data_IF_501841153440
#
_entry.id   IF_501841153440
#
_cell.length_a   1.000
_cell.length_b   1.000
_cell.length_c   1.000
_cell.angle_alpha   90.00
_cell.angle_beta   90.00
_cell.angle_gamma   90.00
#
_symmetry.space_group_name_H-M   'P 1'
#
loop_
_entity.id
_entity.type
_entity.pdbx_description
1 polymer ?
#
# COMPACT_ATOMS: atom_id res chain seq x y z
N UNK A 1 -12.43 21.12 22.88
CA UNK A 1 -13.22 20.79 21.38
C UNK A 1 -13.86 21.49 20.85
N UNK A 2 -13.63 22.18 19.69
CA UNK A 2 -14.27 22.86 18.89
C UNK A 2 -15.35 23.02 18.26
N UNK A 3 -15.99 23.95 18.22
CA UNK A 3 -17.45 23.16 17.44
C UNK A 3 -17.15 22.20 15.92
N UNK A 4 -16.01 22.58 15.38
CA UNK A 4 -16.13 21.96 14.32
C UNK A 4 -16.13 20.23 14.19
N UNK A 5 -15.80 19.67 15.16
CA UNK A 5 -15.53 18.52 16.32
C UNK A 5 -16.85 18.14 16.58
N UNK A 6 -17.67 18.80 16.73
CA UNK A 6 -19.08 18.66 16.77
C UNK A 6 -19.89 18.16 15.40
N UNK A 7 -19.52 19.50 14.70
CA UNK A 7 -20.27 19.54 13.05
C UNK A 7 -19.83 18.40 12.42
N UNK A 8 -18.28 18.14 12.26
CA UNK A 8 -17.88 16.76 11.79
C UNK A 8 -18.52 15.14 12.14
N UNK A 9 -18.87 15.22 13.46
CA UNK A 9 -19.89 14.58 14.05
C UNK A 9 -21.03 13.88 13.77
N UNK A 10 -21.39 15.39 13.51
CA UNK A 10 -22.67 15.25 13.36
C UNK A 10 -23.46 15.07 11.76
N UNK A 11 -22.34 14.73 10.41
CA UNK A 11 -22.89 14.25 9.56
C UNK A 11 -22.11 13.00 9.12
N UNK A 12 -22.40 12.13 10.54
CA UNK A 12 -22.34 10.75 10.28
C UNK A 12 -20.92 10.00 10.09
N UNK A 13 -19.74 10.70 9.42
CA UNK A 13 -18.60 10.00 9.50
C UNK A 13 -17.77 10.45 10.70
N UNK A 14 -16.37 9.47 10.76
CA UNK A 14 -15.40 9.32 12.09
C UNK A 14 -14.32 9.94 12.00
N UNK A 15 -13.94 10.25 12.78
CA UNK A 15 -12.86 11.38 13.33
C UNK A 15 -11.73 10.52 13.30
N UNK A 16 -11.86 9.30 14.16
CA UNK A 16 -10.42 8.35 13.84
C UNK A 16 -11.02 6.77 13.28
N UNK A 17 -10.18 6.17 13.06
CA UNK A 17 -10.32 4.47 12.27
C UNK A 17 -10.91 3.75 13.64
N UNK A 18 -11.75 2.93 13.71
CA UNK A 18 -12.58 2.15 14.20
C UNK A 18 -11.94 0.77 14.73
N UNK A 19 -11.53 0.15 15.37
CA UNK A 19 -10.85 -1.21 15.49
C UNK A 19 -11.42 -2.42 14.49
N UNK A 20 -12.65 -2.21 14.07
CA UNK A 20 -13.01 -2.93 13.05
C UNK A 20 -12.35 -2.50 11.47
N UNK A 21 -12.34 -1.27 11.55
CA UNK A 21 -11.43 -0.79 10.12
C UNK A 21 -9.74 -1.80 10.51
N UNK A 22 -8.93 -1.08 11.36
CA UNK A 22 -7.94 -1.76 11.86
C UNK A 22 -8.39 -3.46 11.48
N UNK A 23 -9.21 -4.09 11.94
CA UNK A 23 -9.36 -5.53 11.66
C UNK A 23 -9.60 -5.41 9.95
N UNK A 24 -9.85 -5.04 9.04
CA UNK A 24 -10.21 -4.87 7.88
C UNK A 24 -8.77 -5.09 7.11
N UNK A 25 -7.82 -3.92 7.49
CA UNK A 25 -6.38 -3.79 7.29
C UNK A 25 -5.69 -5.18 7.55
N UNK A 26 -5.59 -5.73 8.44
CA UNK A 26 -5.13 -6.96 8.94
C UNK A 26 -5.22 -7.90 7.79
N UNK A 27 -6.69 -7.99 7.31
CA UNK A 27 -7.05 -9.24 6.55
C UNK A 27 -6.85 -8.48 4.94
N UNK A 28 -6.42 -6.89 4.83
CA UNK A 28 -5.78 -6.65 3.39
C UNK A 28 -4.51 -7.02 3.26
N UNK A 29 -3.63 -7.16 4.50
CA UNK A 29 -1.96 -7.12 4.36
C UNK A 29 -1.43 -8.75 4.10
N UNK A 30 -2.61 -9.34 4.04
CA UNK A 30 -2.24 -10.85 3.67
C UNK A 30 -2.51 -10.88 1.95
N UNK A 31 -3.06 -9.77 1.55
CA UNK A 31 -2.68 -9.39 -0.19
C UNK A 31 -1.24 -9.67 -0.24
N UNK A 32 -0.59 -8.20 0.54
CA UNK A 32 0.67 -8.69 1.05
C UNK A 32 1.62 -9.16 0.94
N UNK A 33 1.58 -10.23 1.88
CA UNK A 33 2.17 -11.53 1.92
C UNK A 33 1.88 -12.55 0.96
N UNK A 34 1.10 -12.33 0.33
CA UNK A 34 0.66 -13.46 -0.88
C UNK A 34 1.50 -12.76 -2.24
N UNK A 35 1.23 -11.10 -2.38
CA UNK A 35 1.85 -10.63 -3.63
C UNK A 35 4.13 -11.13 -3.50
N UNK A 36 4.04 -10.96 -1.80
CA UNK A 36 5.61 -11.45 -1.76
C UNK A 36 5.81 -12.82 -2.17
N UNK A 37 4.80 -13.29 -1.64
CA UNK A 37 5.11 -14.91 -2.06
C UNK A 37 5.28 -15.33 -3.31
N UNK A 38 4.41 -14.78 -4.06
CA UNK A 38 4.31 -14.57 -5.77
C UNK A 38 5.71 -14.36 -6.60
N UNK A 39 6.28 -12.96 -5.86
CA UNK A 39 7.39 -12.41 -6.40
C UNK A 39 8.67 -13.42 -5.49
N UNK A 40 8.81 -13.70 -4.97
CA UNK A 40 9.65 -14.81 -4.08
C UNK A 40 10.02 -16.23 -4.96
N UNK A 41 9.09 -16.50 -5.32
CA UNK A 41 9.08 -18.14 -6.15
C UNK A 41 9.43 -17.99 -7.54
N UNK A 42 9.41 -16.56 -7.96
CA UNK A 42 10.11 -16.57 -9.45
C UNK A 42 10.75 -15.02 -9.69
N UNK A 43 11.74 -14.71 -8.92
CA UNK A 43 12.00 -13.06 -8.80
C UNK A 43 12.41 -12.75 -10.68
N UNK A 44 11.87 -11.57 -10.74
CA UNK A 44 11.77 -10.78 -12.39
C UNK A 44 11.23 -10.15 -12.95
N UNK A 45 10.91 -9.31 -13.92
CA UNK A 45 10.20 -8.49 -14.66
C UNK A 45 9.02 -9.21 -14.76
N UNK A 46 8.35 -10.63 -15.09
CA UNK A 46 7.65 -10.88 -15.55
C UNK A 46 6.79 -11.18 -13.94
N UNK A 47 7.35 -11.68 -12.71
CA UNK A 47 6.66 -11.57 -11.63
C UNK A 47 6.30 -10.02 -11.22
N UNK A 48 7.27 -9.13 -11.19
CA UNK A 48 6.80 -8.01 -10.90
C UNK A 48 5.94 -7.11 -11.48
N UNK A 49 5.17 -7.47 -12.99
CA UNK A 49 4.28 -7.00 -13.52
C UNK A 49 3.34 -7.82 -13.05
N UNK A 50 3.15 -8.81 -12.90
CA UNK A 50 2.07 -9.79 -11.81
C UNK A 50 1.78 -9.27 -11.22
N UNK A 51 2.54 -8.86 -10.08
CA UNK A 51 2.18 -8.33 -8.63
C UNK A 51 2.24 -6.61 -8.76
N UNK A 52 2.19 -5.68 -9.89
CA UNK A 52 2.35 -4.64 -9.81
C UNK A 52 0.24 -4.60 -10.32
N UNK A 53 0.19 -5.80 -11.50
CA UNK A 53 -1.18 -5.86 -12.43
C UNK A 53 -2.54 -5.95 -11.19
N UNK A 54 -1.85 -7.01 -9.96
CA UNK A 54 -2.65 -7.48 -9.45
C UNK A 54 -2.66 -7.09 -8.04
N UNK A 55 -1.87 -5.95 -7.49
CA UNK A 55 -2.24 -5.23 -6.73
C UNK A 55 -2.46 -4.30 -7.08
N UNK A 56 -2.65 -3.61 -7.94
CA UNK A 56 -3.06 -2.10 -8.61
C UNK A 56 -4.93 -2.45 -8.73
N UNK A 57 -4.92 -3.76 -9.23
CA UNK A 57 -6.33 -4.48 -9.19
C UNK A 57 -7.09 -4.31 -7.65
N UNK A 58 -6.37 -4.89 -6.89
CA UNK A 58 -6.81 -5.03 -4.82
C UNK A 58 -7.04 -3.65 -4.37
N UNK A 59 -5.48 -2.90 -4.38
CA UNK A 59 -5.38 -1.57 -4.32
C UNK A 59 -6.23 -0.53 -4.24
N UNK A 60 -6.81 -0.63 -5.57
CA UNK A 60 -7.95 0.62 -5.93
C UNK A 60 -9.61 0.01 -5.23
N UNK A 61 -9.54 -1.51 -5.04
CA UNK A 61 -10.49 -1.38 -4.17
C UNK A 61 -10.72 -1.25 -2.72
N UNK A 62 -9.46 -1.88 -2.04
CA UNK A 62 -9.44 -1.11 -0.76
C UNK A 62 -9.11 0.33 -0.15
N UNK A 63 -8.41 0.94 -1.59
CA UNK A 63 -8.59 2.60 -1.13
C UNK A 63 -10.16 2.91 -1.09
N UNK A 64 -10.68 2.11 -2.04
CA UNK A 64 -11.89 2.52 -2.30
C UNK A 64 -12.66 2.04 -0.75
N UNK A 65 -12.83 1.54 -0.26
CA UNK A 65 -13.42 0.85 1.01
C UNK A 65 -12.66 1.97 2.45
N UNK A 66 -11.72 2.34 1.70
CA UNK A 66 -11.27 3.34 2.97
C UNK A 66 -12.09 4.69 3.09
N UNK A 67 -12.30 5.07 1.80
CA UNK A 67 -13.20 6.07 1.26
C UNK A 67 -14.64 5.34 1.78
N UNK A 68 -15.25 4.74 1.53
CA UNK A 68 -16.78 4.03 1.95
C UNK A 68 -16.92 4.52 3.69
N UNK A 69 -15.58 3.87 4.50
CA UNK A 69 -15.50 3.73 5.95
C UNK A 69 -15.42 5.40 6.21
N UNK A 70 -14.89 6.08 5.54
CA UNK A 70 -15.02 7.84 5.72
C UNK A 70 -15.92 8.28 5.77
N UNK A 71 -17.15 7.99 4.86
CA UNK A 71 -18.58 8.61 4.23
C UNK A 71 -19.51 7.42 5.88
N UNK A 72 -19.62 6.41 5.39
CA UNK A 72 -19.92 5.36 5.90
C UNK A 72 -19.57 4.87 7.48
N UNK A 73 -19.93 5.38 8.22
CA UNK A 73 -19.04 5.25 9.75
C UNK A 73 -19.61 3.56 10.50
N UNK A 74 -19.23 2.35 10.25
CA UNK A 74 -19.82 1.32 10.66
C UNK A 74 -20.21 1.20 12.31
N UNK A 75 -21.33 2.18 12.37
CA UNK A 75 -22.14 2.32 13.50
C UNK A 75 -23.41 1.52 14.03
N UNK A 76 -23.67 0.24 12.93
CA UNK A 76 -24.98 -0.42 12.73
C UNK A 76 -24.39 -1.90 12.84
N UNK A 77 -25.11 -2.78 13.53
CA UNK A 77 -25.11 -4.48 12.91
C UNK A 77 -24.98 -4.47 11.60
N UNK A 78 -26.00 -3.80 11.26
CA UNK A 78 -25.83 -5.06 9.35
C UNK A 78 -24.75 -3.56 9.04
N UNK A 79 -24.15 -2.58 8.94
CA UNK A 79 -23.02 -1.99 8.64
C UNK A 79 -21.69 -2.88 8.52
N UNK A 80 -21.45 -3.82 10.17
CA UNK A 80 -20.57 -4.33 10.44
C UNK A 80 -20.53 -5.46 9.62
N UNK A 81 -21.77 -6.37 9.53
CA UNK A 81 -22.13 -7.42 8.94
C UNK A 81 -21.62 -7.10 7.35
N UNK A 82 -22.16 -6.62 6.83
CA UNK A 82 -21.53 -5.95 5.18
C UNK A 82 -20.05 -5.87 5.38
N UNK A 83 -19.60 -4.98 5.79
CA UNK A 83 -18.14 -5.19 6.14
C UNK A 83 -17.33 -6.45 6.15
N UNK A 84 -17.83 -7.26 7.19
CA UNK A 84 -17.53 -8.75 7.46
C UNK A 84 -17.50 -9.39 6.03
N UNK A 85 -18.21 -9.01 5.49
CA UNK A 85 -18.57 -9.92 3.77
C UNK A 85 -17.55 -9.48 3.11
N UNK A 86 -17.14 -8.17 3.12
CA UNK A 86 -16.22 -7.60 2.62
C UNK A 86 -14.93 -8.21 2.61
N UNK A 87 -14.49 -8.18 4.20
CA UNK A 87 -13.03 -8.75 4.66
C UNK A 87 -13.13 -9.83 4.49
N UNK A 88 -14.63 -11.08 4.15
CA UNK A 88 -14.25 -12.41 3.88
C UNK A 88 -14.23 -12.57 1.99
N UNK A 89 -14.49 -11.65 1.85
CA UNK A 89 -14.43 -11.47 0.12
C UNK A 89 -13.01 -11.14 -0.43
N UNK A 90 -12.26 -10.08 0.29
CA UNK A 90 -10.54 -10.13 -0.08
C UNK A 90 -9.72 -11.20 0.47
N UNK A 91 -10.30 -11.86 1.47
CA UNK A 91 -9.41 -12.59 1.93
C UNK A 91 -9.63 -13.62 0.86
N UNK A 92 -10.40 -14.05 0.93
CA UNK A 92 -11.05 -15.20 -0.25
C UNK A 92 -9.86 -14.70 -2.01
N UNK A 93 -9.91 -13.54 -1.94
CA UNK A 93 -9.35 -12.84 -3.45
C UNK A 93 -8.12 -13.20 -3.06
N UNK A 94 -7.52 -12.71 -1.67
CA UNK A 94 -6.17 -13.22 -1.65
C UNK A 94 -5.76 -14.21 -1.07
N UNK A 95 -6.43 -15.57 -0.85
CA UNK A 95 -5.83 -16.29 -1.46
C UNK A 95 -5.61 -16.93 -2.39
N UNK A 96 -6.47 -16.29 -3.65
CA UNK A 96 -6.32 -16.72 -5.04
C UNK A 96 -4.91 -16.86 -5.64
N UNK A 97 -4.37 -15.41 -5.03
CA UNK A 97 -3.37 -14.54 -5.66
C UNK A 97 -2.02 -15.63 -6.02
N UNK A 98 -1.34 -16.77 -5.34
CA UNK A 98 -0.17 -17.05 -5.73
C UNK A 98 -0.25 -17.81 -7.10
N UNK A 99 -1.75 -18.53 -7.10
CA UNK A 99 -1.89 -19.61 -8.62
C UNK A 99 -2.91 -18.59 -9.86
N UNK A 100 -2.73 -17.23 -9.00
CA UNK A 100 -4.35 -16.46 -10.25
C UNK A 100 -4.04 -16.87 -11.73
N UNK A 101 -3.08 -16.37 -11.99
CA UNK A 101 -2.72 -16.51 -13.28
C UNK A 101 -1.76 -18.02 -14.06
N UNK A 102 -2.55 -18.74 -12.92
CA UNK A 102 -2.01 -20.73 -13.25
C UNK A 102 -3.05 -21.67 -12.72
N UNK A 103 -3.86 -21.43 -12.11
CA UNK A 103 -5.08 -21.94 -11.52
C UNK A 103 -6.57 -21.22 -11.07
N UNK A 104 -6.40 -20.44 -9.98
CA UNK A 104 -7.04 -20.00 -9.31
C UNK A 104 -7.83 -18.64 -9.77
N UNK A 105 -7.79 -18.24 -11.14
CA UNK A 105 -7.96 -17.37 -11.75
C UNK A 105 -10.26 -16.77 -11.57
N UNK A 106 -10.11 -17.76 -11.62
CA UNK A 106 -12.14 -17.84 -11.53
C UNK A 106 -11.97 -17.54 -9.79
N UNK A 107 -11.63 -17.71 -9.00
CA UNK A 107 -11.64 -17.37 -7.39
C UNK A 107 -10.95 -16.10 -7.58
N UNK A 108 -10.47 -15.54 -7.94
CA UNK A 108 -9.50 -14.47 -7.94
C UNK A 108 -10.64 -12.81 -8.55
N UNK A 109 -11.40 -13.55 -9.99
CA UNK A 109 -12.59 -13.01 -9.87
C UNK A 109 -13.79 -13.06 -9.32
N UNK A 110 -14.02 -13.80 -8.94
CA UNK A 110 -15.36 -13.80 -7.86
C UNK A 110 -15.01 -13.04 -6.52
N UNK A 111 -14.72 -13.60 -6.01
CA UNK A 111 -13.65 -12.79 -5.15
C UNK A 111 -13.69 -11.33 -5.39
N UNK A 112 -13.17 -10.85 -6.17
CA UNK A 112 -13.40 -9.45 -6.96
C UNK A 112 -14.57 -8.32 -7.03
N UNK A 113 -15.23 -9.81 -8.07
CA UNK A 113 -17.05 -9.28 -7.73
C UNK A 113 -17.48 -9.31 -6.67
N UNK A 114 -17.53 -9.72 -5.70
CA UNK A 114 -17.95 -9.80 -4.39
C UNK A 114 -17.46 -8.43 -3.53
N UNK A 115 -16.48 -8.11 -3.56
CA UNK A 115 -15.44 -7.25 -2.88
C UNK A 115 -15.89 -5.68 -3.55
N UNK A 116 -16.39 -5.89 -4.63
CA UNK A 116 -17.00 -4.63 -5.68
C UNK A 116 -18.68 -4.99 -5.34
N UNK A 117 -19.58 -5.75 -5.22
CA UNK A 117 -20.86 -5.78 -5.33
C UNK A 117 -21.06 -5.35 -3.26
N UNK A 118 -20.33 -5.86 -2.66
CA UNK A 118 -20.44 -5.48 -1.45
C UNK A 118 -20.16 -3.60 -1.08
N UNK A 119 -19.01 -3.34 -1.37
CA UNK A 119 -18.69 -1.91 -1.49
C UNK A 119 -19.43 -1.41 -2.30
N UNK A 120 -20.16 -1.06 -3.33
CA UNK A 120 -21.46 -0.74 -4.45
C UNK A 120 -22.50 -0.64 -3.38
N UNK A 121 -23.29 -1.93 -2.76
CA UNK A 121 -24.16 -1.67 -1.61
C UNK A 121 -24.27 -0.96 -0.36
N UNK A 122 -22.97 -0.90 0.12
CA UNK A 122 -22.38 -0.24 1.42
C UNK A 122 -22.72 1.08 0.71
N UNK A 123 -22.12 2.11 -0.05
CA UNK A 123 -22.08 3.01 -0.41
C UNK A 123 -23.63 3.99 -0.79
N UNK A 124 -24.44 2.51 -1.97
CA UNK A 124 -25.63 2.90 -2.14
C UNK A 124 -26.90 3.11 -0.91
N UNK A 125 -26.44 2.50 0.00
CA UNK A 125 -27.66 1.95 1.00
C UNK A 125 -26.90 2.96 2.28
N UNK A 126 -26.12 3.37 2.22
CA UNK A 126 -25.04 4.03 3.63
C UNK A 126 -25.07 4.85 4.01
N UNK A 127 -24.34 5.92 2.80
CA UNK A 127 -23.56 7.16 2.36
C UNK A 127 -24.50 8.11 2.83
N UNK A 128 -25.43 8.51 2.28
CA UNK A 128 -26.45 9.77 2.27
C UNK A 128 -26.52 10.21 0.79
N UNK A 129 -27.25 11.40 0.41
CA UNK A 129 -27.87 11.48 -1.12
C UNK A 129 -26.15 11.79 -1.86
N UNK A 130 -25.05 12.57 -1.13
CA UNK A 130 -24.00 12.96 -1.31
C UNK A 130 -23.26 11.39 -2.27
N UNK A 131 -22.55 10.63 -1.02
CA UNK A 131 -21.92 9.51 -1.54
C UNK A 131 -22.97 8.37 -2.48
N UNK A 132 -24.47 8.53 -2.21
CA UNK A 132 -25.23 7.66 -3.21
C UNK A 132 -24.72 8.19 -4.85
N UNK A 133 -24.99 9.33 -4.96
CA UNK A 133 -24.60 10.36 -6.01
C UNK A 133 -23.52 9.96 -6.73
N UNK A 134 -22.28 10.07 -5.94
CA UNK A 134 -20.69 9.44 -5.90
C UNK A 134 -20.33 8.53 -6.43
N UNK A 135 -21.44 7.47 -6.19
CA UNK A 135 -21.49 5.79 -6.39
C UNK A 135 -21.87 5.46 -7.38
N UNK A 136 -22.82 6.08 -8.11
CA UNK A 136 -23.70 5.95 -9.10
C UNK A 136 -22.77 6.86 -10.54
N UNK A 137 -21.97 7.28 -10.13
CA UNK A 137 -20.99 7.71 -11.03
C UNK A 137 -19.42 7.05 -11.48
N UNK A 138 -19.00 6.25 -10.44
CA UNK A 138 -18.10 5.33 -10.19
C UNK A 138 -17.85 4.16 -10.10
N UNK A 139 -19.60 3.81 -9.77
CA UNK A 139 -20.07 2.46 -9.88
C UNK A 139 -20.16 1.29 -10.66
N UNK A 140 -20.34 2.18 -12.52
CA UNK A 140 -20.24 1.55 -13.46
C UNK A 140 -19.29 1.06 -13.83
N UNK A 141 -17.74 1.28 -13.66
CA UNK A 141 -16.36 1.70 -14.33
C UNK A 141 -15.84 0.48 -13.17
N UNK A 142 -17.06 0.53 -11.84
CA UNK A 142 -16.32 -0.55 -11.32
C UNK A 142 -16.77 -2.04 -11.47
N UNK A 143 -18.10 -1.93 -11.70
CA UNK A 143 -18.37 -2.67 -12.34
C UNK A 143 -18.65 -3.35 -13.60
N UNK A 144 -17.60 -2.82 -14.80
CA UNK A 144 -16.80 -3.21 -15.74
C UNK A 144 -15.38 -3.71 -15.46
N UNK A 145 -14.67 -2.90 -14.53
CA UNK A 145 -13.29 -3.96 -14.55
C UNK A 145 -13.74 -5.07 -13.50
N UNK A 146 -14.93 -4.82 -12.48
CA UNK A 146 -15.44 -6.25 -11.84
C UNK A 146 -15.48 -7.91 -12.81
N UNK A 147 -16.35 -7.04 -14.13
CA UNK A 147 -16.55 -7.98 -15.16
C UNK A 147 -15.20 -8.65 -15.95
N UNK A 148 -14.23 -7.23 -16.21
CA UNK A 148 -13.24 -8.39 -16.93
C UNK A 148 -12.33 -8.88 -16.09
N UNK A 149 -12.20 -8.65 -15.02
CA UNK A 149 -11.77 -9.46 -13.95
C UNK A 149 -11.91 -10.61 -14.07
N UNK A 150 -12.98 -10.73 -13.69
CA UNK A 150 -13.69 -12.38 -13.41
C UNK A 150 -13.62 -12.92 -15.29
N UNK A 151 -14.01 -12.04 -16.46
CA UNK A 151 -13.70 -12.64 -17.43
C UNK A 151 -11.76 -13.15 -17.27
N UNK A 152 -11.59 -12.26 -17.14
CA UNK A 152 -9.57 -12.62 -16.67
C UNK A 152 -9.85 -14.58 -16.66
N UNK A 153 -10.61 -14.55 -15.18
CA UNK A 153 -10.53 -15.66 -14.47
C UNK A 153 -10.56 -16.88 -15.75
N UNK A 154 -11.38 -17.22 -16.28
CA UNK A 154 -11.99 -17.47 -17.45
C UNK A 154 -10.98 -18.06 -18.70
N UNK A 155 -9.79 -17.25 -18.94
CA UNK A 155 -8.84 -17.25 -20.15
C UNK A 155 -7.72 -17.47 -19.45
N UNK A 156 -6.94 -18.15 -19.99
CA UNK A 156 -5.22 -18.02 -20.07
C UNK A 156 -4.57 -17.54 -20.91
N UNK A 157 -2.87 -17.25 -20.38
CA UNK A 157 -2.22 -16.86 -21.31
C UNK A 157 -2.48 -15.29 -21.43
N UNK A 158 -1.79 -14.84 -22.40
CA UNK A 158 -2.07 -13.30 -22.87
C UNK A 158 -3.56 -12.54 -22.77
N UNK A 159 -4.34 -13.21 -22.95
CA UNK A 159 -5.77 -12.59 -22.92
C UNK A 159 -6.32 -12.32 -21.63
N UNK A 160 -5.80 -13.25 -20.32
CA UNK A 160 -5.59 -12.67 -18.66
C UNK A 160 -5.03 -12.04 -18.63
N UNK A 161 -4.08 -11.18 -18.89
CA UNK A 161 -3.23 -9.92 -18.48
C UNK A 161 -3.89 -9.03 -19.32
N UNK A 162 -4.60 -9.42 -20.62
CA UNK A 162 -5.15 -8.34 -21.21
C UNK A 162 -6.66 -7.43 -20.19
N UNK A 163 -7.45 -8.94 -20.07
CA UNK A 163 -8.52 -8.61 -19.19
C UNK A 163 -8.41 -7.82 -17.85
N UNK A 164 -7.09 -8.27 -17.59
CA UNK A 164 -6.79 -7.50 -15.94
C UNK A 164 -6.15 -5.71 -16.12
N UNK A 165 -5.22 -5.92 -17.57
CA UNK A 165 -4.56 -4.87 -17.46
C UNK A 165 -5.93 -3.68 -17.81
N UNK A 166 -6.97 -4.15 -19.07
CA UNK A 166 -7.69 -3.46 -18.93
C UNK A 166 -8.57 -2.93 -18.03
N UNK A 167 -9.19 -3.97 -17.10
CA UNK A 167 -9.67 -3.92 -15.50
C UNK A 167 -8.60 -2.77 -14.77
N UNK A 168 -7.91 -2.47 -14.88
CA UNK A 168 -6.49 -1.63 -13.94
C UNK A 168 -6.84 -0.35 -14.92
N UNK A 169 -6.40 -0.36 -16.22
CA UNK A 169 -6.79 1.11 -16.74
C UNK A 169 -8.02 1.59 -16.39
N UNK A 170 -8.98 0.98 -16.61
CA UNK A 170 -10.31 1.66 -16.56
C UNK A 170 -10.59 2.16 -15.14
N UNK A 171 -9.32 1.52 -14.25
CA UNK A 171 -9.74 2.16 -12.76
C UNK A 171 -8.79 3.95 -12.58
N UNK A 172 -7.28 3.61 -13.29
CA UNK A 172 -6.95 4.80 -12.96
C UNK A 172 -7.40 5.87 -13.72
N UNK A 173 -8.13 5.57 -14.68
CA UNK A 173 -8.89 6.40 -15.86
C UNK A 173 -10.24 6.72 -15.48
N UNK A 174 -10.93 6.51 -14.32
CA UNK A 174 -12.32 6.60 -14.35
C UNK A 174 -12.23 7.81 -13.14
N UNK A 175 -11.56 8.52 -12.17
CA UNK A 175 -11.60 9.70 -11.63
C UNK A 175 -11.08 10.54 -12.82
N UNK A 176 -10.62 10.67 -13.69
CA UNK A 176 -10.40 11.50 -14.40
C UNK A 176 -11.57 11.96 -15.33
N UNK A 177 -13.01 11.18 -15.46
CA UNK A 177 -13.72 11.17 -16.34
C UNK A 177 -15.06 11.54 -15.55
N UNK A 178 -14.65 11.58 -14.39
CA UNK A 178 -16.01 11.92 -13.58
C UNK A 178 -15.59 13.07 -12.23
N UNK A 179 -16.77 13.71 -12.07
CA UNK A 179 -16.20 14.30 -10.79
C UNK A 179 -16.10 13.56 -9.49
N UNK A 180 -15.06 14.12 -8.93
CA UNK A 180 -15.13 13.12 -7.35
C UNK A 180 -15.44 14.13 -6.23
N UNK A 181 -16.11 15.40 -6.67
CA UNK A 181 -16.22 16.64 -5.18
C UNK A 181 -17.53 16.37 -4.61
N UNK A 182 -18.13 15.15 -5.07
CA UNK A 182 -18.85 14.62 -4.59
C UNK A 182 -18.83 13.51 -2.95
N UNK A 183 -17.52 13.79 -3.03
CA UNK A 183 -16.68 12.40 -1.71
C UNK A 183 -16.36 13.93 -0.72
N UNK A 184 -16.69 13.62 0.31
CA UNK A 184 -16.13 14.25 1.83
C UNK A 184 -14.90 13.59 2.06
N UNK A 185 -13.85 13.97 2.08
CA UNK A 185 -12.55 13.57 2.84
C UNK A 185 -12.33 14.11 3.83
N UNK A 186 -12.23 13.31 5.09
CA UNK A 186 -12.32 13.85 6.42
C UNK A 186 -10.57 13.67 6.44
N UNK A 187 -9.95 14.74 6.39
CA UNK A 187 -8.01 14.30 6.25
C UNK A 187 -7.62 13.39 7.42
N UNK A 188 -7.72 13.65 8.80
CA UNK A 188 -7.24 12.97 9.90
C UNK A 188 -7.53 11.31 9.98
N UNK A 189 -9.24 11.07 9.41
CA UNK A 189 -9.02 10.00 8.97
C UNK A 189 -8.69 9.12 8.15
N UNK A 190 -8.81 9.48 6.81
CA UNK A 190 -8.21 9.31 5.79
C UNK A 190 -6.62 8.67 5.79
N UNK A 191 -6.19 9.96 6.34
CA UNK A 191 -4.76 9.78 6.60
C UNK A 191 -4.45 8.72 7.51
N UNK A 192 -5.24 8.96 8.47
CA UNK A 192 -4.52 7.64 9.61
C UNK A 192 -5.23 6.72 8.99
N UNK A 193 -6.09 5.76 8.57
CA UNK A 193 -6.57 4.55 7.62
C UNK A 193 -5.53 4.40 6.80
N UNK A 194 -4.27 5.19 5.73
CA UNK A 194 -3.02 4.99 5.13
C UNK A 194 -2.14 4.74 5.45
N UNK A 195 -2.00 5.38 6.86
CA UNK A 195 -0.58 5.10 7.53
C UNK A 195 -0.93 3.87 7.75
N UNK A 196 -2.44 3.22 8.47
CA UNK A 196 -2.35 2.57 9.64
C UNK A 196 -1.61 0.84 8.64
N UNK A 197 -2.28 1.13 7.05
CA UNK A 197 -1.79 0.16 6.17
C UNK A 197 -0.67 -0.24 5.94
N UNK A 198 0.44 1.12 5.80
CA UNK A 198 1.92 0.96 5.78
C UNK A 198 2.20 0.62 6.68
N UNK A 199 2.09 0.80 7.94
CA UNK A 199 2.71 0.42 9.40
C UNK A 199 2.28 -1.46 9.44
N UNK A 200 0.89 -1.51 9.46
CA UNK A 200 0.53 -3.28 9.44
C UNK A 200 1.88 -3.72 7.81
N UNK A 201 1.37 -3.72 6.64
CA UNK A 201 2.50 -3.62 5.88
C UNK A 201 3.80 -3.93 6.29
N UNK A 202 4.59 -2.87 6.46
CA UNK A 202 5.67 -2.73 7.40
C UNK A 202 6.01 -4.29 8.21
N UNK A 203 5.45 -4.16 9.16
CA UNK A 203 4.87 -5.24 10.49
C UNK A 203 4.94 -6.79 10.13
N UNK A 204 3.90 -6.74 9.12
CA UNK A 204 3.45 -8.00 8.57
C UNK A 204 4.58 -8.43 7.56
N UNK A 205 5.56 -8.14 6.81
CA UNK A 205 6.59 -8.45 6.62
C UNK A 205 7.77 -8.55 7.22
N UNK A 206 7.80 -8.32 8.38
CA UNK A 206 8.45 -8.84 9.45
C UNK A 206 8.13 -10.20 10.29
N UNK A 207 6.84 -10.33 10.57
CA UNK A 207 6.36 -11.61 10.57
C UNK A 207 6.64 -12.60 9.92
N UNK A 208 6.26 -12.16 8.29
CA UNK A 208 6.84 -13.39 7.08
C UNK A 208 8.57 -14.14 7.23
N UNK A 209 8.62 -12.44 7.59
CA UNK A 209 10.35 -13.30 6.93
C UNK A 209 10.76 -14.39 8.84
N UNK A 210 10.29 -13.79 9.74
CA UNK A 210 10.23 -14.15 11.08
C UNK A 210 9.69 -15.92 10.52
N UNK A 211 8.91 -16.12 10.24
CA UNK A 211 7.88 -17.43 9.66
C UNK A 211 8.35 -17.98 8.93
N UNK A 212 9.29 -17.66 7.73
CA UNK A 212 10.30 -18.39 7.04
C UNK A 212 11.95 -19.12 7.38
N UNK A 213 11.90 -18.53 8.66
CA UNK A 213 13.20 -19.17 9.66
C UNK A 213 12.52 -20.25 10.95
N UNK A 214 11.44 -20.50 10.26
CA UNK A 214 11.37 -21.48 11.35
C UNK A 214 11.76 -22.62 10.98
N UNK A 215 12.32 -23.51 12.12
CA UNK A 215 13.52 -24.27 11.93
C UNK A 215 14.88 -24.31 11.66
N UNK A 216 15.06 -22.97 11.75
CA UNK A 216 16.79 -22.72 11.34
C UNK A 216 17.16 -22.67 12.25
N UNK A 217 18.62 -23.22 12.55
CA UNK A 217 19.66 -23.09 13.49
C UNK A 217 19.53 -21.67 13.88
N UNK A 218 19.54 -20.81 15.02
CA UNK A 218 19.86 -19.61 15.42
C UNK A 218 21.21 -19.57 15.63
N UNK A 219 21.74 -19.11 14.65
CA UNK A 219 23.51 -18.52 14.38
C UNK A 219 23.85 -17.10 14.99
N UNK A 220 24.80 -16.67 15.46
CA UNK A 220 25.05 -14.83 15.13
C UNK A 220 24.79 -14.29 13.95
N UNK A 221 25.10 -15.09 12.99
CA UNK A 221 25.01 -14.76 11.68
C UNK A 221 23.42 -14.03 11.07
N UNK A 222 23.03 -15.02 11.55
CA UNK A 222 21.13 -14.83 11.35
C UNK A 222 20.72 -14.09 11.89
N UNK A 223 20.79 -13.73 13.71
CA UNK A 223 20.68 -12.30 14.35
C UNK A 223 20.71 -11.13 14.03
N UNK A 224 22.59 -11.42 13.13
CA UNK A 224 22.54 -10.03 12.51
C UNK A 224 21.86 -9.48 11.06
N UNK A 225 21.83 -10.46 10.54
CA UNK A 225 21.03 -10.27 9.16
C UNK A 225 19.54 -10.25 9.45
N UNK A 226 18.48 -10.51 10.22
CA UNK A 226 17.40 -10.57 10.74
C UNK A 226 17.51 -9.10 11.63
N UNK A 227 18.53 -8.62 12.61
CA UNK A 227 18.48 -7.32 13.15
C UNK A 227 18.97 -6.55 12.10
N UNK A 228 19.38 -6.70 10.58
CA UNK A 228 19.68 -5.24 9.65
C UNK A 228 18.41 -5.60 8.79
N UNK A 229 17.53 -6.58 8.78
CA UNK A 229 16.23 -6.01 8.26
C UNK A 229 15.46 -6.02 8.76
N UNK A 230 15.57 -6.01 10.44
CA UNK A 230 14.51 -5.33 11.06
C UNK A 230 14.88 -3.77 11.14
N UNK A 231 16.30 -3.23 11.14
CA UNK A 231 16.71 -2.00 11.33
C UNK A 231 16.26 -1.33 9.55
N UNK A 232 16.20 -1.83 8.38
CA UNK A 232 15.76 -1.54 7.43
C UNK A 232 14.46 -1.16 7.11
N UNK A 233 13.27 -2.08 7.87
CA UNK A 233 11.79 -1.49 7.78
C UNK A 233 11.94 -0.38 9.50
N UNK A 234 12.41 -0.41 10.31
CA UNK A 234 12.81 1.00 11.15
C UNK A 234 12.95 2.35 10.23
N UNK A 235 13.80 1.78 9.52
CA UNK A 235 14.26 3.19 8.28
C UNK A 235 13.18 3.58 7.09
N UNK A 236 12.46 2.64 7.19
CA UNK A 236 11.05 2.91 5.96
C UNK A 236 10.15 3.46 6.80
N UNK A 237 9.57 2.65 7.87
CA UNK A 237 8.80 3.16 8.98
C UNK A 237 9.05 4.76 9.16
N UNK A 238 10.22 5.03 9.78
CA UNK A 238 10.70 6.46 9.88
C UNK A 238 10.85 7.56 9.20
N UNK A 239 10.74 7.00 7.38
CA UNK A 239 11.11 7.95 6.59
C UNK A 239 9.72 8.55 5.83
N UNK A 240 8.27 7.19 6.25
CA UNK A 240 7.05 7.99 6.18
C UNK A 240 6.23 8.74 7.35
N UNK A 241 6.65 8.17 8.35
CA UNK A 241 5.86 8.77 9.95
C UNK A 241 6.64 9.56 11.02
N UNK A 242 8.18 9.50 10.61
CA UNK A 242 8.70 10.86 10.95
C UNK A 242 8.24 12.16 10.78
N UNK A 243 8.00 12.31 9.45
CA UNK A 243 6.83 14.10 9.11
C UNK A 243 6.26 13.79 7.84
N UNK A 244 6.42 12.91 6.98
CA UNK A 244 5.52 12.82 6.07
C UNK A 244 4.01 12.39 6.07
N UNK A 245 3.58 11.95 7.17
CA UNK A 245 2.54 11.41 7.41
C UNK A 245 2.16 12.58 7.97
N UNK A 246 2.29 13.22 9.30
CA UNK A 246 1.71 14.26 9.62
C UNK A 246 1.70 15.45 9.13
N UNK A 247 2.88 15.65 8.16
CA UNK A 247 3.09 17.16 7.04
C UNK A 247 1.45 16.72 6.18
N UNK A 248 1.53 15.71 5.67
CA UNK A 248 0.51 15.10 4.42
C UNK A 248 -0.90 14.80 4.98
N UNK A 249 -1.34 14.81 6.43
CA UNK A 249 -2.74 15.35 6.85
C UNK A 249 -2.64 17.01 7.26
N UNK A 250 -1.67 17.82 7.74
CA UNK A 250 -2.05 18.91 7.21
C UNK A 250 -2.01 19.43 6.22
N UNK A 251 -1.23 19.11 5.11
CA UNK A 251 -1.22 19.88 3.77
C UNK A 251 -2.67 19.41 3.57
N UNK A 252 -3.36 17.83 3.43
CA UNK A 252 -4.88 18.03 2.88
C UNK A 252 -6.27 18.67 3.81
N UNK A 253 -5.72 19.10 5.16
CA UNK A 253 -6.78 19.39 5.79
C UNK A 253 -6.88 20.75 5.10
N UNK A 254 -5.50 21.60 4.60
CA UNK A 254 -5.70 23.15 4.76
C UNK A 254 -6.56 23.38 2.87
N UNK A 255 -6.66 21.96 2.44
CA UNK A 255 -7.21 22.23 0.98
C UNK A 255 -9.42 22.49 1.15
N UNK A 256 -9.75 23.17 0.97
CA UNK A 256 -11.18 22.95 0.77
C UNK A 256 -11.67 21.68 0.34
N UNK A 257 -13.01 21.04 1.36
CA UNK A 257 -13.23 20.34 1.19
C UNK A 257 -13.91 19.38 -0.18
N UNK A 258 -14.26 20.62 -0.44
CA UNK A 258 -14.56 20.19 -2.57
C UNK A 258 -13.63 19.84 -3.26
N UNK A 259 -12.67 20.34 -2.71
CA UNK A 259 -11.20 20.40 -3.41
C UNK A 259 -10.33 19.13 -3.52
N UNK A 260 -10.50 18.60 -2.06
CA UNK A 260 -9.62 17.80 -1.20
C UNK A 260 -9.96 16.77 -2.00
N UNK A 261 -10.66 15.65 -2.50
CA UNK A 261 -10.69 14.44 -3.21
C UNK A 261 -9.94 14.07 -4.18
N UNK A 262 -9.41 15.12 -5.39
CA UNK A 262 -7.74 15.24 -5.85
C UNK A 262 -6.55 15.02 -5.54
N UNK A 263 -6.26 15.99 -4.59
CA UNK A 263 -5.16 15.74 -3.90
C UNK A 263 -4.94 14.53 -2.45
N UNK A 264 -5.91 13.23 -2.38
CA UNK A 264 -6.11 12.41 -2.08
C UNK A 264 -6.11 11.80 -2.86
N UNK A 265 -6.88 11.77 -3.65
CA UNK A 265 -6.59 10.55 -4.59
C UNK A 265 -5.25 10.03 -4.92
N UNK A 266 -4.26 11.18 -5.49
CA UNK A 266 -2.78 11.50 -5.87
C UNK A 266 -2.09 11.05 -4.94
N UNK A 267 -2.02 11.61 -3.55
CA UNK A 267 -1.26 11.47 -2.86
C UNK A 267 -1.19 10.17 -2.08
N UNK A 268 -2.40 9.56 -1.46
CA UNK A 268 -2.91 8.68 -0.91
C UNK A 268 -3.30 6.95 -1.69
N UNK A 269 -4.05 7.65 -2.84
CA UNK A 269 -4.05 6.41 -3.87
C UNK A 269 -2.71 6.03 -4.51
N UNK A 270 -2.66 6.78 -5.62
CA UNK A 270 -1.41 7.04 -6.16
C UNK A 270 -0.10 6.93 -5.74
N UNK A 271 0.42 7.57 -5.40
CA UNK A 271 1.72 7.48 -4.42
C UNK A 271 1.71 6.44 -3.82
N UNK A 272 1.07 6.07 -3.08
CA UNK A 272 1.38 4.97 -2.01
C UNK A 272 1.07 3.84 -2.70
N UNK A 273 0.57 3.66 -3.87
CA UNK A 273 0.49 2.07 -4.66
C UNK A 273 2.08 1.62 -4.55
N UNK A 274 2.79 2.54 -5.73
CA UNK A 274 4.35 2.03 -5.52
C UNK A 274 5.11 1.89 -4.46
N UNK A 275 4.74 2.63 -3.30
CA UNK A 275 5.14 2.84 -2.07
C UNK A 275 5.31 1.22 -1.37
N UNK A 276 3.73 0.42 -1.73
CA UNK A 276 3.63 -0.53 -1.05
C UNK A 276 4.24 -1.81 -1.91
N UNK A 277 3.88 -1.46 -2.92
CA UNK A 277 5.36 -2.21 -4.21
C UNK A 277 6.44 -2.53 -3.68
N UNK A 278 7.10 -1.08 -2.89
CA UNK A 278 8.43 -0.67 -2.57
C UNK A 278 8.46 -2.16 -1.20
N UNK A 279 7.35 -1.91 -0.48
CA UNK A 279 8.01 -3.04 0.34
C UNK A 279 7.49 -4.63 0.10
N UNK A 280 6.85 -4.84 -0.28
CA UNK A 280 6.37 -5.95 -0.84
C UNK A 280 7.91 -6.65 -1.48
N UNK A 281 8.73 -5.76 -2.48
CA UNK A 281 9.85 -6.05 -2.96
C UNK A 281 11.00 -6.24 -2.20
N UNK A 282 10.79 -5.35 -0.84
CA UNK A 282 11.91 -4.93 0.14
C UNK A 282 11.93 -6.73 0.98
N UNK A 283 10.50 -6.62 1.28
CA UNK A 283 10.49 -8.26 1.80
C UNK A 283 10.90 -9.43 1.18
N UNK A 284 10.50 -9.27 -0.07
CA UNK A 284 10.92 -10.41 -1.24
C UNK A 284 12.49 -10.73 -0.93
N UNK A 285 13.23 -9.59 -1.24
CA UNK A 285 13.96 -9.38 -1.49
C UNK A 285 15.32 -9.73 0.25
N UNK A 286 14.43 -9.02 1.05
CA UNK A 286 15.32 -9.74 2.64
C UNK A 286 15.13 -11.41 2.82
N UNK A 287 13.66 -12.03 2.22
CA UNK A 287 13.36 -13.65 2.41
C UNK A 287 14.70 -13.79 1.40
N UNK A 288 14.72 -13.63 0.04
CA UNK A 288 15.40 -14.49 -0.49
C UNK A 288 17.22 -14.08 0.05
N UNK A 289 17.42 -12.96 0.35
CA UNK A 289 18.86 -12.89 0.76
C UNK A 289 19.35 -13.45 2.59
N UNK A 290 18.27 -13.97 2.97
CA UNK A 290 18.60 -14.48 4.19
C UNK A 290 19.21 -15.60 3.87
N UNK A 291 18.61 -16.66 2.96
CA UNK A 291 18.71 -17.69 2.55
C UNK A 291 19.99 -18.07 2.05
N UNK A 292 20.76 -17.23 1.42
CA UNK A 292 22.43 -17.15 1.00
C UNK A 292 23.18 -16.99 1.62
N UNK A 293 23.26 -16.54 3.27
CA UNK A 293 23.98 -16.14 4.02
C UNK A 293 25.25 -15.26 3.95
N UNK A 294 26.01 -16.15 3.78
CA UNK A 294 27.79 -15.75 3.35
C UNK A 294 27.98 -15.63 1.80
N UNK A 295 26.77 -15.74 0.97
CA UNK A 295 27.09 -16.26 -0.33
C UNK A 295 26.59 -14.63 -0.94
N UNK A 296 26.69 -14.39 -2.68
CA UNK A 296 26.56 -13.37 -3.55
C UNK A 296 25.24 -14.13 -3.82
N UNK A 297 24.29 -13.06 -4.02
CA UNK A 297 23.19 -13.61 -4.20
C UNK A 297 23.15 -13.34 -5.95
N UNK A 298 21.73 -13.37 -6.94
CA UNK A 298 21.37 -13.25 -7.63
C UNK A 298 20.93 -11.82 -8.10
N UNK A 299 21.09 -11.35 -9.53
CA UNK A 299 20.84 -10.04 -9.64
C UNK A 299 19.63 -9.67 -9.39
N UNK A 300 18.03 -10.56 -9.67
CA UNK A 300 16.87 -10.21 -9.31
C UNK A 300 16.60 -10.16 -8.21
N UNK A 301 17.35 -11.20 -6.96
CA UNK A 301 17.30 -10.51 -5.64
C UNK A 301 17.92 -9.54 -5.43
N UNK A 302 19.17 -9.24 -5.46
CA UNK A 302 19.81 -7.58 -4.97
C UNK A 302 18.97 -6.44 -5.62
N UNK A 303 18.57 -6.69 -7.01
CA UNK A 303 17.63 -5.56 -7.44
C UNK A 303 15.97 -5.58 -6.76
N UNK A 304 15.47 -6.63 -6.29
CA UNK A 304 14.42 -6.52 -5.38
C UNK A 304 14.55 -5.48 -4.08
N UNK A 305 15.67 -6.50 -3.54
CA UNK A 305 16.17 -5.48 -2.21
C UNK A 305 16.06 -4.00 -2.43
N UNK A 306 17.12 -3.86 -3.03
CA UNK A 306 17.73 -2.39 -3.18
C UNK A 306 16.34 -1.25 -3.98
N UNK A 307 15.66 -2.32 -5.01
CA UNK A 307 15.06 -1.45 -6.19
C UNK A 307 13.60 -1.52 -4.91
N UNK A 308 13.06 -2.59 -4.48
CA UNK A 308 11.80 -2.07 -2.87
C UNK A 308 12.06 -1.15 -2.71
N UNK A 309 13.60 -0.87 -1.87
CA UNK A 309 13.35 0.61 -0.77
C UNK A 309 13.66 1.60 -1.96
N UNK A 310 14.22 1.58 -3.15
CA UNK A 310 14.22 2.97 -4.31
C UNK A 310 12.67 3.08 -4.42
N UNK A 311 12.14 2.57 -4.89
CA UNK A 311 10.96 2.53 -5.19
C UNK A 311 9.83 3.17 -4.00
N UNK A 312 10.23 2.67 -2.89
CA UNK A 312 9.66 3.38 -2.21
C UNK A 312 9.70 4.91 -1.38
N UNK A 313 11.37 5.04 -1.84
CA UNK A 313 11.74 6.49 -1.74
C UNK A 313 11.35 7.50 -2.92
N UNK A 314 11.11 6.84 -4.50
CA UNK A 314 10.42 7.37 -5.45
C UNK A 314 8.66 7.71 -4.97
N UNK A 315 7.96 6.45 -4.39
CA UNK A 315 7.16 6.62 -3.91
C UNK A 315 6.64 7.79 -3.01
N UNK A 316 7.47 8.09 -1.96
CA UNK A 316 7.57 9.14 -1.56
C UNK A 316 7.82 10.59 -2.21
N UNK A 317 8.47 10.79 -3.36
CA UNK A 317 8.83 11.89 -3.90
C UNK A 317 7.63 12.32 -4.37
N UNK A 318 6.54 11.23 -5.36
CA UNK A 318 5.42 11.39 -5.50
C UNK A 318 4.82 12.30 -4.60
N UNK A 319 4.46 11.42 -3.33
CA UNK A 319 3.59 12.29 -2.28
C UNK A 319 4.02 13.11 -1.76
N UNK A 320 5.31 13.78 -1.21
CA UNK A 320 5.17 15.08 -1.39
C UNK A 320 5.21 15.80 -2.55
N UNK A 321 5.60 15.65 -3.42
CA UNK A 321 5.12 16.51 -4.44
C UNK A 321 3.51 16.58 -5.07
N UNK A 322 3.18 15.92 -4.87
CA UNK A 322 1.37 15.48 -4.83
C UNK A 322 0.65 16.85 -4.00
N UNK A 323 1.29 17.09 -2.89
CA UNK A 323 0.92 17.95 -1.74
C UNK A 323 1.85 18.83 -1.05
N UNK A 324 2.69 19.37 -2.58
CA UNK A 324 3.71 20.89 -2.27
C UNK A 324 4.28 20.00 -0.99
N UNK A 325 4.47 19.17 -0.23
CA UNK A 325 5.46 19.12 0.35
C UNK A 325 7.37 19.63 0.38
N UNK A 326 7.81 20.12 1.42
CA UNK A 326 9.03 20.67 1.25
C UNK A 326 10.19 19.64 0.96
N UNK A 327 10.94 19.89 0.13
CA UNK A 327 12.37 19.07 -0.39
C UNK A 327 11.86 17.58 -0.83
N UNK A 328 10.99 17.85 -1.69
CA UNK A 328 10.41 16.42 -2.25
C UNK A 328 12.16 15.58 -2.70
N UNK A 329 13.06 16.41 -3.57
CA UNK A 329 14.10 16.03 -4.21
C UNK A 329 14.86 14.90 -3.36
N UNK A 330 14.65 15.42 -1.72
CA UNK A 330 15.96 14.08 -1.23
C UNK A 330 15.47 13.28 -1.44
N UNK A 331 14.22 12.97 -1.43
CA UNK A 331 14.08 11.43 -1.27
C UNK A 331 14.12 10.76 -2.99
N UNK A 332 14.28 11.45 -3.93
CA UNK A 332 15.14 10.95 -5.31
C UNK A 332 16.60 10.52 -5.37
N UNK A 333 17.22 11.42 -4.40
CA UNK A 333 18.44 11.14 -4.35
C UNK A 333 18.50 9.69 -3.51
N UNK A 334 17.78 9.75 -2.52
CA UNK A 334 17.63 8.48 -1.76
C UNK A 334 17.57 7.56 -2.48
N UNK A 335 16.45 7.57 -3.47
CA UNK A 335 16.37 6.76 -3.92
C UNK A 335 17.46 5.57 -5.39
N UNK A 336 18.14 7.01 -5.74
CA UNK A 336 19.22 6.68 -6.44
C UNK A 336 20.71 5.98 -5.54
N UNK A 337 20.74 6.62 -4.22
CA UNK A 337 21.51 6.26 -3.68
C UNK A 337 21.47 4.66 -2.84
N UNK A 338 20.01 4.52 -3.12
CA UNK A 338 20.02 2.87 -2.26
C UNK A 338 19.94 1.90 -3.40
N UNK A 339 19.78 2.87 -4.65
CA UNK A 339 19.92 1.23 -6.18
C UNK A 339 21.30 1.83 -5.98
N UNK A 340 22.33 2.47 -5.94
CA UNK A 340 23.77 2.03 -6.17
C UNK A 340 24.50 0.99 -5.25
N UNK A 341 23.72 0.25 -4.28
CA UNK A 341 24.04 -0.78 -3.13
C UNK A 341 23.86 -1.86 -4.17
N UNK A 342 22.94 -1.99 -5.29
CA UNK A 342 23.06 -3.34 -6.01
C UNK A 342 24.25 -4.26 -6.08
N UNK A 343 25.05 -3.83 -6.54
CA UNK A 343 26.40 -4.56 -6.95
C UNK A 343 26.75 -5.28 -5.89
N UNK A 344 26.65 -4.44 -4.78
CA UNK A 344 27.06 -4.95 -3.55
C UNK A 344 26.82 -6.17 -3.49
N UNK A 345 25.69 -6.77 -3.33
CA UNK A 345 24.78 -8.40 -2.99
C UNK A 345 25.22 -9.18 -4.26
N UNK A 346 25.67 -8.65 -5.21
CA UNK A 346 25.59 -8.92 -6.61
C UNK A 346 27.12 -9.65 -6.77
N UNK A 347 28.52 -9.01 -6.29
CA UNK A 347 29.84 -9.17 -6.22
C UNK A 347 29.86 -9.41 -4.88
N UNK A 348 29.30 -9.53 -4.21
CA UNK A 348 30.04 -9.56 -2.51
C UNK A 348 29.05 -10.46 -1.63
N UNK A 349 28.17 -10.16 -1.13
CA UNK A 349 27.77 -10.89 0.01
C UNK A 349 26.08 -10.11 0.45
N UNK A 350 25.09 -10.91 0.75
CA UNK A 350 24.12 -10.69 0.86
C UNK A 350 23.85 -9.27 1.68
N UNK A 351 24.39 -9.65 3.08
CA UNK A 351 24.23 -9.49 4.00
C UNK A 351 24.97 -7.66 4.24
N UNK A 352 26.25 -7.64 3.21
CA UNK A 352 26.66 -6.38 3.58
C UNK A 352 26.16 -5.33 2.19
N UNK A 353 25.21 -5.45 1.38
CA UNK A 353 24.23 -5.36 0.52
C UNK A 353 23.15 -4.62 1.46
N UNK A 354 22.53 -5.75 2.45
CA UNK A 354 21.48 -4.91 3.14
C UNK A 354 22.18 -3.72 4.69
N UNK A 355 23.23 -4.10 4.65
CA UNK A 355 24.14 -3.51 6.02
C UNK A 355 24.43 -1.80 5.13
N UNK A 356 24.46 -1.51 3.94
CA UNK A 356 24.41 -0.58 2.88
C UNK A 356 23.37 -0.22 2.87
N UNK A 357 22.19 -1.00 2.57
CA UNK A 357 20.96 -0.39 2.60
C UNK A 357 20.14 0.43 3.92
N UNK A 358 20.82 -0.21 5.05
CA UNK A 358 20.09 0.57 6.28
C UNK A 358 20.96 1.79 6.20
N UNK A 359 22.31 2.15 5.99
CA UNK A 359 23.24 3.17 6.62
C UNK A 359 23.60 4.14 4.97
N UNK A 360 22.85 3.98 4.35
CA UNK A 360 22.19 4.85 3.10
C UNK A 360 20.71 5.17 3.42
N UNK A 361 19.93 4.22 3.26
CA UNK A 361 18.33 4.97 3.72
C UNK A 361 18.73 5.79 5.17
N UNK A 362 19.13 5.23 6.27
CA UNK A 362 19.26 6.24 7.80
C UNK A 362 19.69 7.23 7.69
N UNK A 363 20.97 7.84 6.86
CA UNK A 363 21.94 8.65 6.47
C UNK A 363 20.77 9.56 5.98
N UNK A 364 19.96 9.42 4.47
CA UNK A 364 19.05 10.19 3.58
C UNK A 364 18.24 10.41 4.55
N UNK A 365 17.07 9.79 5.76
CA UNK A 365 16.11 10.21 6.35
C UNK A 365 16.90 11.18 7.63
N UNK A 366 17.85 10.55 8.18
CA UNK A 366 18.64 11.45 9.43
C UNK A 366 18.23 12.98 8.46
N UNK A 367 19.09 12.93 7.63
CA UNK A 367 20.13 14.02 6.81
C UNK A 367 18.53 14.77 6.70
N UNK A 368 17.11 14.83 6.08
CA UNK A 368 16.10 15.47 6.39
C UNK A 368 15.61 15.74 7.26
N UNK A 369 15.82 15.06 7.72
CA UNK A 369 14.72 15.87 9.10
C UNK A 369 15.60 16.40 10.17
N UNK A 370 17.18 16.42 10.30
CA UNK A 370 17.94 17.60 10.48
C UNK A 370 18.04 18.74 9.84
N UNK A 371 17.45 18.78 8.77
CA UNK A 371 17.35 20.04 7.97
C UNK A 371 16.41 20.65 8.14
N UNK A 372 14.97 19.50 8.65
CA UNK A 372 13.62 20.12 9.11
C UNK A 372 13.79 20.56 10.87
N UNK A 373 14.54 20.37 11.57
CA UNK A 373 14.25 20.53 12.67
C UNK A 373 15.14 21.93 12.48
N UNK A 374 16.28 22.37 12.29
CA UNK A 374 17.01 23.62 12.16
C UNK A 374 15.87 24.19 10.82
N UNK A 375 15.09 23.96 10.35
CA UNK A 375 14.18 24.90 10.41
C UNK A 375 12.89 25.51 11.10
N UNK A 376 12.93 24.43 12.62
CA UNK A 376 11.63 24.71 13.14
C UNK A 376 10.88 24.06 13.24
N UNK A 377 10.46 23.30 12.50
CA UNK A 377 9.78 22.17 12.22
C UNK A 377 9.81 20.80 13.24
N UNK A 378 8.58 20.81 14.35
CA UNK A 378 8.73 19.58 14.99
C UNK A 378 7.50 18.30 14.28
N UNK A 379 8.12 16.89 14.74
CA UNK A 379 6.63 16.12 14.70
C UNK A 379 6.60 15.78 16.08
N UNK A 380 5.63 14.80 15.94
CA UNK A 380 5.29 13.97 17.65
C UNK A 380 5.80 12.57 17.72
N UNK A 381 6.90 12.36 16.79
CA UNK A 381 7.57 11.43 16.63
C UNK A 381 8.86 11.54 16.13
N UNK A 382 9.39 12.75 16.30
CA UNK A 382 10.79 13.13 16.39
C UNK A 382 11.17 14.33 17.20
#
# INVERSE_FOLDING_TARGET
>A
MTNQSAELSADGGQVRASTLELFFDLVFVFTITQLTHVFTHHPGWPALGQVALVFGLIWWMYSGYVWLTNEVAPNSSARRTWLLIGMFSFFVLSLAIPDAFHGTGIAFGVGYVLVTAVHTALFASGGGASAALAIKHIGPFNAVAAALVLAGGFVHGWAQYLCWGVAFAVQIVSPYLIDTGDFVVRATHFCERHGLVIIVAIGESIVAIGAGLAGEKITPQLIVTVSLALCLAYVLWWAFFGFDDERGEHALAAVPDRERSRPALVAYGYALYPLLIGVILTAAGIQMSIGHGNESVGVATAAALSGGVALYFLAQFCFRSALRLPRPWMRLIAAAAVTATIPIGVVWVAWAQLAALVAVGYLAVIADDLITLRSGQHSSYV
#
